data_IF_353588546629
#
_entry.id   IF_353588546629
#
_cell.length_a   1.000
_cell.length_b   1.000
_cell.length_c   1.000
_cell.angle_alpha   90.00
_cell.angle_beta   90.00
_cell.angle_gamma   90.00
#
_symmetry.space_group_name_H-M   'P 1'
#
loop_
_entity.id
_entity.type
_entity.pdbx_description
1 polymer ?
#
# COMPACT_ATOMS: atom_id res chain seq x y z
N UNK A 1 14.77 -64.68 27.16
CA UNK A 1 14.32 -64.56 28.09
C UNK A 1 15.44 -62.96 27.60
N UNK A 2 14.42 -62.27 27.32
CA UNK A 2 14.88 -60.52 27.10
C UNK A 2 13.95 -59.77 28.12
N UNK A 3 14.58 -58.82 28.92
CA UNK A 3 13.91 -57.57 29.72
C UNK A 3 13.35 -57.07 29.10
N UNK A 4 11.92 -57.23 29.54
CA UNK A 4 10.87 -55.49 29.31
C UNK A 4 11.86 -54.08 29.96
N UNK A 5 11.98 -53.55 28.89
CA UNK A 5 11.76 -52.13 29.68
C UNK A 5 10.98 -51.06 29.47
N UNK A 6 9.93 -50.41 29.92
CA UNK A 6 8.82 -49.43 29.75
C UNK A 6 9.31 -47.77 28.98
N UNK A 7 8.93 -47.79 28.03
CA UNK A 7 9.05 -46.88 27.89
C UNK A 7 8.04 -45.48 28.13
N UNK A 8 9.08 -44.51 29.46
CA UNK A 8 8.15 -43.22 29.73
C UNK A 8 8.08 -42.60 28.49
N UNK A 9 6.80 -42.31 28.28
CA UNK A 9 6.55 -41.07 27.55
C UNK A 9 7.19 -39.87 28.20
N UNK A 10 7.62 -38.79 27.48
CA UNK A 10 8.40 -37.89 28.31
C UNK A 10 7.67 -36.68 27.05
N UNK A 11 6.74 -36.08 27.93
CA UNK A 11 5.87 -34.97 27.40
C UNK A 11 7.07 -34.26 26.15
N UNK A 12 6.87 -34.00 25.15
CA UNK A 12 7.04 -33.27 24.28
C UNK A 12 6.73 -31.65 24.35
N UNK A 13 7.09 -30.65 24.64
CA UNK A 13 6.77 -29.43 24.44
C UNK A 13 6.22 -29.00 23.29
N UNK A 14 5.36 -28.95 23.68
CA UNK A 14 4.66 -27.94 22.42
C UNK A 14 4.92 -26.44 21.90
N UNK A 15 6.28 -26.38 20.51
CA UNK A 15 7.06 -25.47 19.99
C UNK A 15 5.43 -24.28 20.14
N UNK A 16 5.62 -23.65 20.88
CA UNK A 16 4.45 -22.09 20.73
C UNK A 16 5.51 -21.49 19.70
N UNK A 17 4.85 -21.73 18.68
CA UNK A 17 5.59 -21.01 17.22
C UNK A 17 4.73 -19.61 17.18
N UNK A 18 4.99 -18.63 17.89
CA UNK A 18 4.80 -17.10 17.68
C UNK A 18 5.94 -16.64 18.03
N UNK A 19 5.81 -15.60 17.52
CA UNK A 19 7.16 -14.51 17.12
C UNK A 19 7.74 -13.93 18.67
N UNK A 20 8.41 -14.17 18.66
CA UNK A 20 8.97 -13.09 20.54
C UNK A 20 9.06 -12.29 20.15
N UNK A 21 8.79 -11.25 21.88
CA UNK A 21 8.86 -10.23 21.96
C UNK A 21 10.30 -9.31 21.16
N UNK A 22 11.54 -9.56 21.26
CA UNK A 22 12.35 -8.92 20.56
C UNK A 22 12.49 -9.56 18.82
N UNK A 23 11.61 -10.01 18.55
CA UNK A 23 11.54 -10.26 17.08
C UNK A 23 10.62 -9.08 16.56
N UNK A 24 9.59 -8.82 17.35
CA UNK A 24 8.46 -7.89 17.32
C UNK A 24 9.04 -6.21 17.14
N UNK A 25 10.00 -6.34 18.70
CA UNK A 25 10.89 -4.89 18.59
C UNK A 25 11.95 -4.69 17.03
N UNK A 26 12.48 -5.83 16.83
CA UNK A 26 13.41 -5.18 15.72
C UNK A 26 12.56 -5.43 14.70
N UNK A 27 11.66 -6.03 14.24
CA UNK A 27 10.76 -5.69 13.12
C UNK A 27 10.04 -3.96 13.08
N UNK A 28 9.55 -3.65 14.35
CA UNK A 28 9.37 -2.20 14.50
C UNK A 28 10.38 -1.28 13.91
N UNK A 29 11.87 -1.47 14.81
CA UNK A 29 13.30 -0.37 14.10
C UNK A 29 12.96 -0.37 12.67
N UNK A 30 12.58 -1.76 11.82
CA UNK A 30 13.55 -1.94 10.65
C UNK A 30 11.88 -1.20 10.05
N UNK A 31 10.70 -1.25 9.96
CA UNK A 31 9.68 -0.89 10.26
C UNK A 31 10.04 1.12 10.16
N UNK A 32 10.33 1.16 11.08
CA UNK A 32 10.05 2.80 11.82
C UNK A 32 11.24 3.49 11.74
N UNK A 33 12.48 3.20 11.86
CA UNK A 33 13.62 3.65 12.23
C UNK A 33 14.05 3.44 13.67
N UNK A 34 15.15 3.31 13.98
CA UNK A 34 16.13 3.26 15.16
C UNK A 34 15.21 4.30 16.28
N UNK A 35 14.61 5.33 16.01
CA UNK A 35 14.66 6.13 16.95
C UNK A 35 12.63 5.85 17.25
N UNK A 36 12.00 6.00 16.47
CA UNK A 36 10.32 5.90 16.25
C UNK A 36 9.91 4.10 16.37
N UNK A 37 10.85 3.76 15.87
CA UNK A 37 11.07 1.77 16.41
C UNK A 37 10.75 1.59 17.78
N UNK A 38 11.47 2.39 18.74
CA UNK A 38 12.09 2.49 20.30
C UNK A 38 11.48 3.20 20.86
N UNK A 39 10.40 4.06 20.04
CA UNK A 39 9.05 4.70 20.91
C UNK A 39 8.07 3.55 20.71
N UNK A 40 8.06 3.27 19.27
CA UNK A 40 6.66 2.31 19.02
C UNK A 40 6.54 1.10 20.22
N UNK A 41 8.08 0.39 20.33
CA UNK A 41 8.04 -0.90 21.35
C UNK A 41 7.90 -0.03 22.36
N UNK A 42 8.23 0.85 23.26
CA UNK A 42 7.74 1.49 24.70
C UNK A 42 6.57 1.68 24.99
N UNK A 43 6.04 2.26 23.56
CA UNK A 43 4.56 2.27 23.69
C UNK A 43 3.65 0.78 23.66
N UNK A 44 4.17 -0.21 23.16
CA UNK A 44 3.97 -1.71 22.92
C UNK A 44 3.89 -2.03 24.57
N UNK A 45 5.40 -2.07 25.03
CA UNK A 45 5.68 -2.70 26.16
C UNK A 45 4.69 -1.73 27.45
N UNK A 46 4.12 -0.47 27.16
CA UNK A 46 3.17 -0.23 28.38
C UNK A 46 2.17 -0.77 28.40
N UNK A 47 1.48 -1.33 27.40
CA UNK A 47 0.06 -2.12 27.13
C UNK A 47 -0.05 -3.16 28.61
N UNK A 48 -1.35 -3.03 28.78
CA UNK A 48 -1.68 -3.50 29.75
C UNK A 48 -1.59 -5.38 28.95
N UNK A 49 -1.18 -6.32 30.27
CA UNK A 49 -0.77 -7.41 29.89
C UNK A 49 -1.62 -8.14 29.28
N UNK A 50 -3.03 -7.96 29.11
CA UNK A 50 -4.19 -8.85 28.86
C UNK A 50 -4.47 -7.96 27.13
N UNK A 51 -4.26 -6.57 27.06
CA UNK A 51 -4.14 -6.18 25.50
C UNK A 51 -3.03 -6.57 24.75
N UNK A 52 -2.04 -6.65 25.47
CA UNK A 52 -0.23 -7.29 25.04
C UNK A 52 -0.52 -8.68 24.45
N UNK A 53 -1.03 -9.60 25.34
CA UNK A 53 -1.07 -10.66 24.54
C UNK A 53 -2.05 -11.09 23.85
N UNK A 54 -3.38 -10.17 23.48
CA UNK A 54 -4.31 -10.79 22.44
C UNK A 54 -3.69 -10.10 21.31
N UNK A 55 -3.27 -9.00 21.36
CA UNK A 55 -1.64 -8.20 20.17
C UNK A 55 -1.21 -9.44 19.72
N UNK A 56 -0.60 -9.88 20.72
CA UNK A 56 0.72 -11.30 20.83
C UNK A 56 0.34 -12.41 19.32
N UNK A 57 -1.30 -12.85 20.59
CA UNK A 57 -1.70 -13.63 19.72
C UNK A 57 -2.38 -13.45 17.95
N UNK A 58 -3.09 -11.94 17.83
CA UNK A 58 -3.30 -11.68 16.85
C UNK A 58 -2.10 -11.12 15.59
N UNK A 59 -0.68 -10.98 16.19
CA UNK A 59 0.61 -11.24 15.40
C UNK A 59 0.83 -12.66 14.92
N UNK A 60 0.70 -13.17 15.91
CA UNK A 60 1.61 -14.61 15.58
C UNK A 60 0.70 -14.76 14.35
N UNK A 61 0.43 -14.93 13.83
CA UNK A 61 0.18 -15.46 12.47
C UNK A 61 0.14 -14.75 11.09
N UNK A 62 1.55 -13.63 11.10
CA UNK A 62 2.14 -12.98 9.92
C UNK A 62 1.61 -11.72 10.09
N UNK A 63 3.43 -10.63 10.66
CA UNK A 63 3.42 -9.33 10.25
C UNK A 63 4.04 -9.44 9.20
N UNK A 64 3.69 -8.27 8.05
CA UNK A 64 3.81 -7.84 7.13
C UNK A 64 5.30 -7.62 7.02
N UNK A 65 5.86 -7.86 5.67
CA UNK A 65 7.61 -7.14 5.67
C UNK A 65 7.13 -6.28 6.11
N UNK A 66 8.88 -5.49 6.86
CA UNK A 66 8.76 -3.84 7.21
C UNK A 66 8.87 -3.11 5.91
N UNK A 67 9.38 -3.37 4.74
CA UNK A 67 9.38 -2.76 3.05
C UNK A 67 8.52 -2.52 2.48
N UNK A 68 7.15 -3.47 2.84
CA UNK A 68 5.79 -3.68 2.29
C UNK A 68 4.89 -2.38 2.92
N UNK A 69 4.98 -2.43 4.70
CA UNK A 69 4.61 -1.37 5.53
C UNK A 69 5.38 0.29 5.40
N UNK A 70 6.52 0.13 5.39
CA UNK A 70 7.00 1.27 5.10
C UNK A 70 6.77 2.34 3.44
N UNK A 71 6.88 0.97 2.28
CA UNK A 71 5.91 1.46 1.05
C UNK A 71 4.48 2.09 1.21
N UNK A 72 3.64 1.48 1.70
CA UNK A 72 2.59 1.80 2.13
C UNK A 72 2.62 2.79 3.14
N UNK A 73 3.24 3.08 4.08
CA UNK A 73 3.00 4.30 4.68
C UNK A 73 3.36 5.74 3.78
N UNK A 74 4.17 5.02 3.16
CA UNK A 74 4.67 6.28 2.17
C UNK A 74 3.82 6.44 0.82
N UNK A 75 3.26 5.41 0.81
CA UNK A 75 2.45 5.62 -0.27
C UNK A 75 1.17 6.07 -0.15
N UNK A 76 0.66 6.50 1.01
CA UNK A 76 -0.70 6.63 1.54
C UNK A 76 -0.21 8.60 2.23
N UNK A 77 0.86 8.73 2.60
CA UNK A 77 1.82 9.75 2.68
C UNK A 77 1.72 10.89 1.29
N UNK A 78 2.36 10.13 0.84
CA UNK A 78 2.22 10.86 -1.28
C UNK A 78 0.99 10.57 -1.98
N UNK A 79 0.09 10.28 -1.70
CA UNK A 79 -1.34 9.82 -2.19
C UNK A 79 -2.14 10.91 -1.52
N UNK A 80 -1.74 11.63 -0.10
CA UNK A 80 -2.40 12.55 0.62
C UNK A 80 -3.52 12.58 1.47
N UNK A 81 -3.43 10.69 1.81
CA UNK A 81 -4.47 10.69 3.32
C UNK A 81 -4.32 10.82 3.90
N UNK A 82 -2.88 11.50 4.54
CA UNK A 82 -2.65 12.01 5.82
C UNK A 82 -3.60 12.83 6.57
N UNK A 83 -3.93 13.77 6.13
CA UNK A 83 -4.85 14.73 6.64
C UNK A 83 -6.11 14.68 5.66
N UNK A 84 -7.25 15.40 6.29
CA UNK A 84 -8.36 15.82 6.20
C UNK A 84 -8.55 16.71 4.91
N UNK A 85 -7.63 17.66 5.04
CA UNK A 85 -7.88 19.09 4.02
C UNK A 85 -6.70 17.98 2.46
N UNK A 86 -5.45 17.52 2.76
CA UNK A 86 -5.26 16.77 1.69
C UNK A 86 -6.12 15.46 1.02
N UNK A 87 -7.10 14.97 2.14
CA UNK A 87 -8.16 14.06 1.30
C UNK A 87 -9.07 15.02 0.60
N UNK A 88 -9.53 16.16 0.81
CA UNK A 88 -10.50 16.83 -0.10
C UNK A 88 -9.56 17.46 -1.47
N UNK A 89 -8.30 17.57 -0.93
CA UNK A 89 -7.57 17.89 -2.40
C UNK A 89 -7.49 16.78 -3.28
N UNK A 90 -7.22 15.43 -3.05
CA UNK A 90 -7.27 14.38 -3.35
C UNK A 90 -8.17 14.24 -4.37
N UNK A 91 -9.37 14.24 -3.60
CA UNK A 91 -10.78 14.10 -4.02
C UNK A 91 -11.14 15.01 -5.24
N UNK A 92 -10.54 16.34 -5.42
CA UNK A 92 -10.92 17.58 -5.72
C UNK A 92 -10.35 16.94 -7.04
N UNK A 93 -8.71 16.42 -7.37
CA UNK A 93 -8.07 16.01 -8.32
C UNK A 93 -8.98 15.11 -9.07
N UNK A 94 -9.98 14.54 -9.19
CA UNK A 94 -10.53 13.63 -9.83
C UNK A 94 -11.06 12.12 -9.12
N UNK A 95 -11.68 11.42 -9.90
CA UNK A 95 -12.58 9.86 -9.30
C UNK A 95 -10.75 8.95 -8.85
N UNK A 96 -9.57 9.14 -9.51
CA UNK A 96 -8.62 8.34 -9.10
C UNK A 96 -7.30 8.64 -8.66
N UNK A 97 -7.13 8.85 -7.77
CA UNK A 97 -5.71 9.10 -7.03
C UNK A 97 -4.60 8.63 -7.90
N UNK A 98 -4.19 9.39 -8.67
CA UNK A 98 -2.94 8.99 -9.34
C UNK A 98 -1.32 9.16 -8.53
N UNK A 99 -1.31 10.03 -7.80
CA UNK A 99 -0.08 9.71 -6.58
C UNK A 99 0.06 8.56 -6.28
N UNK A 100 -1.23 8.46 -5.20
CA UNK A 100 -1.30 6.88 -4.82
C UNK A 100 -1.12 5.83 -5.65
N UNK A 101 -1.83 6.00 -7.03
CA UNK A 101 -1.45 4.62 -8.31
C UNK A 101 0.23 4.92 -8.61
N UNK A 102 0.43 5.89 -8.60
CA UNK A 102 2.24 5.92 -8.94
C UNK A 102 3.19 5.43 -7.74
N UNK A 103 3.32 5.56 -6.49
CA UNK A 103 3.33 5.42 -5.62
C UNK A 103 3.59 4.04 -5.13
N UNK A 104 2.42 2.99 -6.37
CA UNK A 104 2.16 1.77 -5.54
C UNK A 104 2.81 0.87 -6.85
N UNK A 105 2.53 1.44 -7.96
CA UNK A 105 2.63 1.20 -9.41
C UNK A 105 4.20 0.95 -9.33
N UNK A 106 5.13 1.82 -8.97
CA UNK A 106 6.68 2.45 -8.47
C UNK A 106 7.07 1.11 -7.61
N UNK A 107 6.87 1.00 -6.70
CA UNK A 107 7.05 -0.30 -5.72
C UNK A 107 7.03 -1.25 -6.26
N UNK A 108 6.09 -1.43 -7.33
CA UNK A 108 6.19 -2.85 -7.47
C UNK A 108 7.36 -3.18 -8.63
N UNK A 109 7.19 -1.88 -9.51
CA UNK A 109 7.79 -2.06 -10.72
C UNK A 109 9.08 -2.18 -10.25
N UNK A 110 9.92 -1.53 -9.11
CA UNK A 110 11.04 -1.79 -8.66
C UNK A 110 11.61 -2.58 -7.71
N UNK A 111 10.71 -3.93 -7.28
CA UNK A 111 11.02 -4.79 -7.30
C UNK A 111 12.40 -5.64 -7.32
N UNK A 112 12.85 -6.22 -6.64
CA UNK A 112 14.03 -6.53 -6.56
C UNK A 112 14.22 -7.53 -7.95
N UNK A 113 15.71 -7.43 -8.68
CA UNK A 113 15.78 -7.96 -9.69
C UNK A 113 15.21 -7.27 -11.13
N UNK A 114 14.61 -6.18 -11.09
CA UNK A 114 14.28 -5.15 -12.25
C UNK A 114 15.30 -4.54 -12.71
N UNK A 115 15.28 -3.88 -13.94
CA UNK A 115 16.32 -3.44 -14.81
C UNK A 115 15.57 -2.17 -14.40
N UNK A 116 16.94 -1.30 -14.17
CA UNK A 116 16.57 0.16 -13.68
C UNK A 116 17.77 1.46 -14.30
N UNK A 117 18.08 0.75 -15.66
CA UNK A 117 18.75 1.83 -16.35
C UNK A 117 19.20 0.39 -17.75
N UNK A 118 19.68 1.25 -18.53
CA UNK A 118 20.33 0.30 -20.33
C UNK A 118 21.35 1.19 -20.64
N UNK A 119 22.92 0.30 -20.92
CA UNK A 119 23.51 0.73 -22.05
C UNK A 119 23.16 1.57 -23.32
N UNK A 120 23.96 2.56 -23.61
CA UNK A 120 24.07 3.04 -25.08
C UNK A 120 23.50 1.97 -25.96
N UNK A 121 24.41 1.09 -26.05
CA UNK A 121 24.67 -0.34 -26.87
C UNK A 121 23.48 -0.52 -26.77
N UNK A 122 22.74 -0.99 -25.92
CA UNK A 122 21.62 -1.69 -26.00
C UNK A 122 20.52 -0.84 -26.34
N UNK A 123 20.31 0.48 -26.21
CA UNK A 123 19.60 1.73 -26.82
C UNK A 123 19.68 1.92 -28.37
N UNK A 124 21.10 1.44 -28.89
CA UNK A 124 21.19 1.82 -29.96
C UNK A 124 20.61 0.44 -30.92
N UNK A 125 21.21 -0.88 -30.21
CA UNK A 125 20.58 -1.99 -30.76
C UNK A 125 18.69 -2.09 -30.92
N UNK A 126 18.26 -1.19 -29.91
CA UNK A 126 16.69 -1.12 -30.29
C UNK A 126 16.18 -0.39 -31.02
N UNK A 127 16.74 1.16 -31.23
CA UNK A 127 16.25 1.91 -32.28
C UNK A 127 16.71 1.20 -33.59
N UNK A 128 17.90 0.51 -33.96
CA UNK A 128 17.79 -0.33 -35.09
C UNK A 128 17.13 -1.08 -35.84
N UNK A 129 16.69 -1.99 -34.30
CA UNK A 129 15.73 -2.94 -34.78
C UNK A 129 14.34 -2.37 -34.96
N UNK A 130 13.61 -1.11 -34.03
CA UNK A 130 12.75 -0.64 -34.65
C UNK A 130 12.14 0.05 -35.88
N UNK A 131 13.48 0.59 -36.34
CA UNK A 131 13.78 1.07 -37.60
C UNK A 131 13.61 0.32 -38.48
N UNK A 132 14.07 -1.47 -38.56
CA UNK A 132 14.08 -2.62 -39.69
C UNK A 132 12.44 -3.09 -39.52
N UNK A 133 11.93 -3.02 -38.51
CA UNK A 133 11.11 -3.30 -38.16
C UNK A 133 9.81 -2.19 -38.64
N UNK A 134 9.91 -1.03 -39.13
CA UNK A 134 9.35 -0.44 -39.58
C UNK A 134 9.02 -0.47 -40.96
N UNK A 135 10.30 -0.57 -41.53
CA UNK A 135 10.61 -0.88 -42.88
C UNK A 135 9.84 -1.76 -43.75
N UNK A 136 9.90 -2.93 -42.77
CA UNK A 136 8.74 -3.95 -42.76
C UNK A 136 7.38 -3.66 -42.73
N UNK A 137 7.36 -3.07 -41.98
CA UNK A 137 5.56 -2.89 -41.42
C UNK A 137 5.40 -2.47 -42.71
N UNK A 138 5.90 -0.97 -42.99
CA UNK A 138 5.56 0.10 -44.17
C UNK A 138 4.69 -0.92 -45.75
N UNK A 139 5.76 -2.40 -45.96
CA UNK A 139 5.17 -2.79 -47.33
C UNK A 139 3.65 -3.16 -46.90
N UNK A 140 3.36 -3.67 -45.92
CA UNK A 140 2.32 -4.63 -45.54
C UNK A 140 1.38 -4.21 -44.34
N UNK A 141 1.13 -2.45 -44.23
CA UNK A 141 0.35 -2.12 -43.20
C UNK A 141 -0.23 -1.02 -44.09
N UNK A 142 -1.55 -0.89 -44.10
CA UNK A 142 -2.22 0.38 -44.61
C UNK A 142 -2.31 1.39 -43.45
N UNK A 143 -1.95 1.06 -42.23
CA UNK A 143 -2.10 2.14 -41.13
C UNK A 143 -0.62 3.12 -41.12
N UNK A 144 -0.07 4.27 -40.65
CA UNK A 144 0.52 5.27 -40.64
C UNK A 144 1.13 4.53 -39.69
N UNK A 145 2.82 4.61 -39.29
CA UNK A 145 3.00 4.81 -37.77
C UNK A 145 3.10 5.82 -37.38
N UNK A 146 3.33 4.64 -36.24
CA UNK A 146 2.98 5.83 -34.80
C UNK A 146 4.02 7.02 -34.66
N UNK A 147 3.41 8.06 -34.51
CA UNK A 147 3.79 9.51 -34.53
C UNK A 147 5.15 9.17 -33.28
N UNK A 148 6.52 10.14 -33.39
CA UNK A 148 7.24 10.49 -32.58
C UNK A 148 8.63 9.30 -32.07
N UNK A 149 9.44 10.23 -31.56
CA UNK A 149 10.53 9.31 -31.60
C UNK A 149 10.60 7.45 -30.74
N UNK A 150 11.14 6.80 -31.03
CA UNK A 150 11.10 5.07 -30.44
C UNK A 150 11.98 5.28 -28.97
N UNK A 151 10.90 4.95 -27.37
CA UNK A 151 11.51 5.62 -26.51
C UNK A 151 12.16 4.09 -25.88
N UNK A 152 13.14 3.28 -24.76
CA UNK A 152 13.41 3.07 -24.37
C UNK A 152 13.27 2.71 -22.90
N UNK A 153 12.05 2.28 -22.19
CA UNK A 153 11.60 2.49 -20.88
C UNK A 153 12.02 1.38 -20.02
N UNK A 154 12.26 1.34 -18.67
CA UNK A 154 12.57 0.89 -17.80
C UNK A 154 11.08 0.11 -17.07
N UNK A 155 10.51 -0.65 -16.29
CA UNK A 155 9.34 -1.11 -15.85
C UNK A 155 8.96 0.29 -15.43
N UNK A 156 9.60 0.90 -14.06
CA UNK A 156 9.54 2.04 -13.62
C UNK A 156 9.29 3.58 -14.40
N UNK A 157 10.01 3.39 -15.43
CA UNK A 157 9.77 4.75 -16.86
C UNK A 157 8.66 4.31 -17.45
N UNK A 158 7.86 2.74 -17.69
CA UNK A 158 6.76 2.39 -18.18
C UNK A 158 5.69 3.33 -17.60
N UNK A 159 5.77 2.74 -16.42
CA UNK A 159 5.20 3.49 -15.37
C UNK A 159 4.42 4.74 -14.98
N UNK A 160 5.70 5.32 -14.88
CA UNK A 160 5.59 6.85 -15.12
C UNK A 160 4.84 7.55 -16.55
N UNK A 161 5.29 6.92 -17.59
CA UNK A 161 5.09 7.67 -18.65
C UNK A 161 3.56 6.94 -19.18
N UNK A 162 2.67 6.52 -18.77
CA UNK A 162 1.70 5.72 -19.18
C UNK A 162 0.74 5.38 -17.97
N UNK A 163 0.64 5.66 -16.58
CA UNK A 163 -0.04 5.59 -15.68
C UNK A 163 -0.88 7.01 -15.79
N UNK A 164 -0.91 8.13 -16.32
CA UNK A 164 -1.98 8.63 -16.69
C UNK A 164 -2.96 8.65 -17.52
N UNK A 165 -2.27 7.91 -18.38
CA UNK A 165 -3.92 7.37 -19.52
C UNK A 165 -4.40 6.01 -18.61
N UNK A 166 -3.98 5.34 -18.00
CA UNK A 166 -4.53 4.02 -17.06
C UNK A 166 -5.57 5.05 -16.52
N UNK A 167 -5.28 5.98 -15.61
CA UNK A 167 -6.27 6.83 -14.95
C UNK A 167 -6.96 7.19 -15.63
N UNK A 168 -7.06 7.90 -16.54
CA UNK A 168 -8.23 8.61 -17.62
C UNK A 168 -9.16 7.35 -18.00
N UNK A 169 -8.47 6.19 -18.20
CA UNK A 169 -9.07 4.79 -18.88
C UNK A 169 -9.98 4.44 -17.69
N UNK A 170 -9.83 4.17 -16.53
CA UNK A 170 -10.04 3.56 -15.07
C UNK A 170 -11.53 4.76 -14.97
N UNK A 171 -11.36 6.11 -15.03
CA UNK A 171 -11.87 7.44 -14.41
C UNK A 171 -13.54 7.24 -14.22
N UNK A 172 -14.07 6.73 -15.49
CA UNK A 172 -15.22 6.93 -15.64
C UNK A 172 -16.22 5.20 -14.66
N UNK A 173 -15.30 4.40 -14.42
CA UNK A 173 -15.54 3.27 -13.38
C UNK A 173 -15.20 3.84 -12.46
N UNK A 174 -14.20 4.71 -11.83
CA UNK A 174 -14.15 5.22 -10.67
C UNK A 174 -15.25 5.81 -10.09
N UNK A 175 -15.52 6.92 -11.16
CA UNK A 175 -16.78 7.37 -10.65
C UNK A 175 -18.10 6.78 -10.40
N UNK A 176 -18.52 5.88 -11.75
CA UNK A 176 -19.74 5.27 -11.24
C UNK A 176 -19.87 4.35 -10.22
N UNK A 177 -18.67 3.79 -9.87
CA UNK A 177 -18.89 3.17 -8.25
C UNK A 177 -18.67 4.41 -6.93
N UNK A 178 -18.31 5.59 -7.16
CA UNK A 178 -18.46 6.75 -6.13
C UNK A 178 -19.76 6.81 -6.02
N UNK A 179 -20.38 7.24 -7.38
CA UNK A 179 -21.71 7.39 -7.40
C UNK A 179 -22.71 6.65 -6.73
N UNK A 180 -22.68 4.92 -7.30
CA UNK A 180 -23.25 4.22 -6.18
C UNK A 180 -23.15 3.91 -5.00
N UNK A 181 -21.95 3.96 -4.39
CA UNK A 181 -21.87 3.76 -2.86
C UNK A 181 -22.49 5.31 -1.93
N UNK A 182 -22.11 6.88 -2.68
CA UNK A 182 -22.73 7.59 -2.38
C UNK A 182 -24.47 7.86 -2.13
N UNK A 183 -25.09 6.62 -3.42
CA UNK A 183 -26.33 6.55 -3.70
C UNK A 183 -26.79 5.78 -2.30
N UNK A 184 -26.12 4.45 -2.09
CA UNK A 184 -26.14 3.45 -1.27
C UNK A 184 -26.77 4.14 0.10
N UNK A 185 -25.31 4.97 0.44
CA UNK A 185 -25.39 5.84 1.57
C UNK A 185 -26.64 6.83 2.14
N UNK A 186 -26.80 7.68 0.94
CA UNK A 186 -27.94 8.55 0.66
C UNK A 186 -29.53 7.70 1.00
N UNK A 187 -29.90 7.14 0.40
CA UNK A 187 -30.58 5.90 0.23
C UNK A 187 -30.73 5.19 1.93
N UNK A 188 -29.64 4.75 2.60
CA UNK A 188 -30.20 4.31 4.00
C UNK A 188 -29.75 5.09 4.80
N UNK A 189 -28.72 6.35 4.59
CA UNK A 189 -28.98 7.65 6.16
C UNK A 189 -29.61 8.73 5.98
N UNK A 190 -30.21 9.04 4.34
CA UNK A 190 -30.50 10.09 4.25
C UNK A 190 -32.10 10.36 4.78
N UNK A 191 -33.22 8.87 4.94
CA UNK A 191 -34.06 9.15 5.65
C UNK A 191 -34.42 9.58 7.03
N UNK A 192 -33.59 9.25 8.07
CA UNK A 192 -33.75 9.02 9.23
C UNK A 192 -32.40 9.90 10.28
N UNK A 193 -31.13 10.64 9.53
CA UNK A 193 -30.34 10.94 10.72
C UNK A 193 -30.12 12.41 10.56
N UNK A 194 -31.17 13.23 10.05
CA UNK A 194 -30.88 14.80 10.00
C UNK A 194 -30.49 15.48 10.87
N UNK A 195 -30.97 14.56 12.42
CA UNK A 195 -30.53 15.40 13.74
C UNK A 195 -29.89 14.81 14.98
N UNK A 196 -29.41 13.08 14.93
CA UNK A 196 -28.76 12.58 15.87
C UNK A 196 -27.31 12.16 15.22
N UNK A 197 -26.90 12.61 14.31
CA UNK A 197 -25.41 11.92 13.96
C UNK A 197 -24.53 13.47 14.09
N UNK A 198 -25.26 14.27 14.50
CA UNK A 198 -24.34 15.73 14.85
C UNK A 198 -23.74 15.21 16.40
N UNK A 199 -24.32 14.50 17.13
CA UNK A 199 -23.80 13.99 18.01
C UNK A 199 -22.70 12.78 18.38
N UNK A 200 -22.32 12.18 17.44
CA UNK A 200 -21.10 11.03 17.75
C UNK A 200 -20.07 11.59 17.61
N UNK A 201 -19.76 12.55 16.61
CA UNK A 201 -19.01 12.61 16.19
C UNK A 201 -17.88 14.08 16.57
N UNK A 202 -18.75 14.68 17.50
CA UNK A 202 -18.35 15.54 18.49
C UNK A 202 -17.37 15.02 19.66
N UNK A 203 -16.24 15.09 19.72
CA UNK A 203 -15.09 14.93 20.63
C UNK A 203 -16.29 15.44 22.20
N UNK A 204 -14.99 15.25 23.29
CA UNK A 204 -15.35 15.64 24.33
C UNK A 204 -15.14 17.07 24.30
N UNK A 205 -16.64 17.78 24.27
CA UNK A 205 -16.86 19.25 24.28
C UNK A 205 -16.65 19.60 25.12
N UNK A 206 -15.77 21.16 25.39
CA UNK A 206 -14.83 21.77 26.77
C UNK A 206 -15.85 22.51 27.24
N UNK A 207 -16.13 21.64 28.75
CA UNK A 207 -17.25 22.99 29.35
C UNK A 207 -16.97 24.60 29.32
N UNK A 208 -17.63 25.15 28.97
CA UNK A 208 -16.66 26.64 29.98
C UNK A 208 -17.09 26.84 31.36
N UNK A 209 -15.65 26.93 31.84
CA UNK A 209 -16.03 27.18 33.58
C UNK A 209 -16.61 28.84 33.52
N UNK A 210 -17.29 29.32 34.01
CA UNK A 210 -17.83 30.62 34.52
C UNK A 210 -16.41 31.17 35.26
N UNK A 211 -15.90 32.67 35.08
CA UNK A 211 -14.85 33.24 35.52
C UNK A 211 -15.76 33.67 37.50
N UNK A 212 -15.24 33.22 38.39
CA UNK A 212 -15.47 33.99 39.58
C UNK A 212 -14.33 33.94 40.28
#
# INVERSE_FOLDING_TARGET
MKVHRFRRCDDTKRKTTGMDDNAIHQWLIDCFGQVQGEIAWNQLSQLPPEVRDQLMHQASGSLPKPDDVRALMQAFSTGGLNSVNDMEHTIEQGPVNVKLATSIALQQANAEGSEQSFSAQEADAVRAAMSEANLWLDTVSDFAPPQGEPQILTRAGWVESTLGAWARFAAPVAQSMSDALSSVFSERLGGEFGTEVSGIFAGPVPIPIPEG
#
